data_IF_879198813057
#
_entry.id   IF_879198813057
#
_cell.length_a   1.000
_cell.length_b   1.000
_cell.length_c   1.000
_cell.angle_alpha   90.00
_cell.angle_beta   90.00
_cell.angle_gamma   90.00
#
_symmetry.space_group_name_H-M   'P 1'
#
loop_
_entity.id
_entity.type
_entity.pdbx_description
1 polymer ?
#
# COMPACT_ATOMS: atom_id res chain seq x y z
N UNK A 1 7.06 -1.09 -23.97
CA UNK A 1 6.33 0.25 -23.43
C UNK A 1 7.42 -0.11 -22.16
N UNK A 2 7.82 1.28 -21.62
CA UNK A 2 7.71 1.32 -20.67
C UNK A 2 6.81 1.60 -19.59
N UNK A 3 7.12 0.18 -18.71
CA UNK A 3 5.68 -0.24 -17.57
C UNK A 3 5.94 0.86 -16.43
N UNK A 4 5.23 1.79 -15.87
CA UNK A 4 5.29 2.40 -14.61
C UNK A 4 5.53 1.40 -13.68
N UNK A 5 6.86 0.86 -12.86
CA UNK A 5 6.66 0.32 -12.27
C UNK A 5 6.74 0.46 -10.51
N UNK A 6 6.36 1.76 -10.46
CA UNK A 6 6.65 2.09 -9.09
C UNK A 6 8.07 1.88 -8.29
N UNK A 7 7.65 1.93 -7.03
CA UNK A 7 8.55 1.47 -6.10
C UNK A 7 8.64 2.14 -4.75
N UNK A 8 9.15 1.16 -4.04
CA UNK A 8 9.04 1.98 -2.14
C UNK A 8 10.81 1.59 -2.00
N UNK A 9 11.33 2.44 -1.66
CA UNK A 9 12.38 2.72 -0.97
C UNK A 9 12.81 2.92 0.68
N UNK A 10 13.83 2.11 1.34
CA UNK A 10 13.70 2.05 2.79
C UNK A 10 15.36 2.78 2.91
N UNK A 11 14.78 3.53 3.49
CA UNK A 11 16.40 4.08 4.24
C UNK A 11 16.67 4.34 5.75
N UNK A 12 17.75 4.06 6.23
CA UNK A 12 18.23 3.67 7.48
C UNK A 12 19.70 4.06 7.59
N UNK A 13 19.81 4.36 9.22
CA UNK A 13 20.93 5.29 9.98
C UNK A 13 21.31 4.15 10.34
N UNK A 14 23.21 3.74 10.25
CA UNK A 14 23.74 2.92 11.02
C UNK A 14 24.28 3.92 12.16
N UNK A 15 25.04 3.94 13.74
CA UNK A 15 26.06 4.94 14.31
C UNK A 15 27.08 3.83 14.93
N UNK A 16 28.56 3.97 14.44
CA UNK A 16 29.37 3.76 15.02
C UNK A 16 30.38 4.68 15.77
N UNK A 17 30.03 5.35 17.22
CA UNK A 17 30.98 6.64 17.54
C UNK A 17 30.58 6.99 17.00
N UNK A 18 31.59 8.37 16.60
CA UNK A 18 31.82 9.46 16.09
C UNK A 18 30.86 9.56 14.92
N UNK A 19 30.96 8.57 14.48
CA UNK A 19 30.28 8.28 12.68
C UNK A 19 28.76 7.58 12.57
N UNK A 20 28.46 8.36 11.28
CA UNK A 20 26.82 7.97 11.24
C UNK A 20 26.88 7.43 9.81
N UNK A 21 26.61 5.73 9.49
CA UNK A 21 26.49 5.47 7.92
C UNK A 21 25.40 5.61 7.41
N UNK A 22 24.70 6.19 6.46
CA UNK A 22 23.56 5.90 5.54
C UNK A 22 23.25 5.06 4.81
N UNK A 23 22.59 3.91 4.61
CA UNK A 23 22.23 2.97 4.20
C UNK A 23 20.53 2.91 3.43
N UNK A 24 20.91 2.41 2.64
CA UNK A 24 19.15 2.74 1.42
C UNK A 24 18.91 1.40 0.95
N UNK A 25 17.75 0.77 0.62
CA UNK A 25 17.41 -0.51 -0.83
C UNK A 25 16.49 0.28 -1.24
N UNK A 26 16.29 0.02 -2.68
CA UNK A 26 15.25 0.20 -3.45
C UNK A 26 14.79 -1.43 -3.89
N UNK A 27 13.18 -1.19 -2.78
CA UNK A 27 12.56 -2.23 -4.01
C UNK A 27 11.80 -2.14 -5.35
N UNK A 28 12.62 -2.72 -6.38
CA UNK A 28 12.12 -2.43 -7.63
C UNK A 28 11.76 -3.69 -8.29
N UNK A 29 10.36 -4.10 -9.05
CA UNK A 29 10.11 -4.91 -8.99
C UNK A 29 10.71 -5.87 -10.30
N UNK A 30 11.83 -5.42 -10.59
CA UNK A 30 12.80 -6.03 -11.48
C UNK A 30 13.74 -7.34 -10.92
N UNK A 31 13.65 -6.83 -9.41
CA UNK A 31 14.39 -8.00 -8.61
C UNK A 31 13.76 -9.15 -8.32
N UNK A 32 12.68 -9.39 -8.25
CA UNK A 32 11.70 -10.26 -7.98
C UNK A 32 10.56 -9.97 -8.45
N UNK A 33 10.35 -10.83 -9.55
CA UNK A 33 8.94 -10.65 -10.18
C UNK A 33 8.28 -10.73 -9.33
N UNK A 34 7.73 -11.37 -8.75
CA UNK A 34 6.81 -11.42 -7.38
C UNK A 34 6.05 -9.56 -6.94
N UNK A 35 7.31 -8.76 -6.87
CA UNK A 35 7.39 -8.07 -5.78
C UNK A 35 6.57 -6.67 -7.03
N UNK A 36 6.45 -6.99 -8.32
CA UNK A 36 5.80 -5.83 -9.29
C UNK A 36 4.72 -5.84 -8.85
N UNK A 37 3.66 -7.44 -8.08
CA UNK A 37 2.32 -7.33 -8.22
C UNK A 37 2.33 -6.70 -6.93
N UNK A 38 3.09 -6.33 -5.88
CA UNK A 38 2.73 -5.52 -4.67
C UNK A 38 3.09 -4.10 -4.99
N UNK A 39 4.30 -3.66 -4.96
CA UNK A 39 4.82 -2.29 -5.00
C UNK A 39 5.01 -1.87 -6.98
N UNK A 40 4.98 -2.50 -7.87
CA UNK A 40 4.75 -2.26 -8.94
C UNK A 40 4.15 -0.83 -9.72
N UNK A 41 2.69 -0.62 -8.66
CA UNK A 41 2.41 0.75 -8.46
C UNK A 41 1.84 1.40 -7.27
N UNK A 42 2.95 0.95 -6.57
CA UNK A 42 2.49 1.61 -4.90
C UNK A 42 2.99 3.12 -5.13
N UNK A 43 1.37 3.93 -4.33
CA UNK A 43 1.77 5.04 -4.79
C UNK A 43 1.87 5.71 -3.16
N UNK A 44 1.34 4.86 -2.34
CA UNK A 44 1.01 5.19 -1.05
C UNK A 44 1.72 4.67 -0.15
N UNK A 45 2.42 5.03 1.00
CA UNK A 45 3.35 4.43 1.69
C UNK A 45 2.55 4.54 3.23
N UNK A 46 2.25 3.24 4.28
CA UNK A 46 1.96 3.81 5.45
C UNK A 46 2.80 2.19 6.74
N UNK A 47 3.04 3.00 8.16
CA UNK A 47 3.71 1.23 8.57
C UNK A 47 2.71 1.74 10.36
N UNK A 48 2.45 0.37 10.53
CA UNK A 48 2.08 0.21 11.98
C UNK A 48 2.37 -1.23 12.58
N UNK A 49 1.39 -1.52 13.92
CA UNK A 49 1.36 -2.57 14.39
C UNK A 49 0.41 -3.19 14.55
N UNK A 50 -0.09 -4.18 12.53
CA UNK A 50 -1.51 -4.75 13.13
C UNK A 50 -1.63 -5.97 13.54
N UNK A 51 -0.07 -6.96 13.56
CA UNK A 51 0.02 -8.34 13.84
C UNK A 51 1.16 -8.58 14.42
N UNK A 52 1.06 -9.09 15.51
CA UNK A 52 2.92 -10.01 16.53
C UNK A 52 3.27 -8.43 16.97
N UNK A 53 4.49 -9.15 17.30
CA UNK A 53 5.05 -8.10 17.53
C UNK A 53 6.14 -7.48 16.88
N UNK A 54 6.14 -7.24 15.11
CA UNK A 54 6.55 -6.48 14.50
C UNK A 54 5.93 -5.30 13.62
N UNK A 55 6.53 -4.54 13.36
CA UNK A 55 5.99 -3.46 12.55
C UNK A 55 5.88 -3.55 11.08
N UNK A 56 4.37 -3.55 10.75
CA UNK A 56 4.31 -3.67 9.04
C UNK A 56 4.47 -2.50 8.17
N UNK A 57 4.55 -3.01 7.29
CA UNK A 57 4.14 -1.68 5.83
C UNK A 57 3.09 -1.92 5.31
N UNK A 58 2.52 -0.60 4.76
CA UNK A 58 1.32 -0.79 4.16
C UNK A 58 1.84 -0.32 2.94
N UNK A 59 1.20 -0.99 1.77
CA UNK A 59 1.44 -0.17 0.56
C UNK A 59 0.05 -0.13 -0.22
N UNK A 60 -0.28 1.71 -0.53
CA UNK A 60 -1.25 1.55 -1.80
C UNK A 60 -1.40 1.47 -2.94
N UNK A 61 -1.91 0.61 -4.04
CA UNK A 61 -1.63 0.60 -5.29
C UNK A 61 -3.17 0.75 -6.07
N UNK A 62 -3.12 2.24 -6.45
CA UNK A 62 -4.84 2.65 -6.68
C UNK A 62 -4.64 2.71 -8.13
N UNK A 63 -3.80 1.91 -8.79
CA UNK A 63 -4.15 1.48 -10.15
C UNK A 63 -4.11 0.23 -10.86
N UNK A 64 -4.24 -0.55 -9.26
CA UNK A 64 -4.63 -2.47 -9.41
C UNK A 64 -5.16 -2.97 -10.07
N UNK A 65 -4.92 -3.38 -11.16
CA UNK A 65 -6.31 -3.61 -11.82
C UNK A 65 -7.26 -2.95 -11.99
N UNK A 66 -7.33 -1.41 -12.40
CA UNK A 66 -8.14 -0.35 -12.55
C UNK A 66 -8.93 -0.48 -11.21
N UNK A 67 -9.16 -0.86 -10.22
CA UNK A 67 -9.66 -0.58 -9.02
C UNK A 67 -9.23 -0.21 -7.90
N UNK A 68 -7.74 -0.37 -8.22
CA UNK A 68 -6.89 -0.03 -6.97
C UNK A 68 -6.72 -1.20 -5.50
N UNK A 69 -5.37 -1.03 -4.78
CA UNK A 69 -5.07 -2.61 -3.81
C UNK A 69 -4.74 -2.11 -2.60
N UNK A 70 -4.51 -2.76 -1.60
CA UNK A 70 -3.83 -2.26 -0.48
C UNK A 70 -3.53 -3.40 0.04
N UNK A 71 -1.84 -3.54 0.52
CA UNK A 71 -1.33 -4.65 0.87
C UNK A 71 -0.54 -4.91 1.90
N UNK A 72 -1.03 -5.85 3.19
CA UNK A 72 0.03 -4.96 4.07
C UNK A 72 1.26 -6.20 4.48
N UNK A 73 1.94 -6.08 4.66
CA UNK A 73 3.65 -7.19 4.63
C UNK A 73 4.58 -6.78 5.21
N UNK A 74 5.33 -7.59 5.58
CA UNK A 74 6.96 -8.03 6.00
C UNK A 74 7.52 -8.20 5.15
N UNK A 75 9.04 -7.38 5.62
CA UNK A 75 10.02 -7.80 4.69
C UNK A 75 11.58 -8.49 5.29
N UNK A 76 11.72 -9.88 5.09
CA UNK A 76 12.90 -10.39 5.53
C UNK A 76 13.86 -9.29 4.95
N UNK A 77 14.90 -8.96 6.09
CA UNK A 77 16.04 -8.17 5.99
C UNK A 77 17.19 -8.84 5.30
N UNK A 78 17.27 -10.15 5.25
CA UNK A 78 18.15 -10.79 5.35
C UNK A 78 17.96 -11.05 4.15
N UNK A 79 16.91 -12.36 3.40
CA UNK A 79 16.71 -13.01 2.49
C UNK A 79 15.70 -11.73 1.35
N UNK A 80 15.65 -10.49 2.23
CA UNK A 80 14.32 -9.83 0.86
C UNK A 80 12.99 -10.79 0.35
N UNK A 81 12.53 -11.28 1.10
CA UNK A 81 11.16 -11.67 1.08
C UNK A 81 10.49 -11.06 1.43
N UNK A 82 9.42 -10.90 0.62
CA UNK A 82 7.92 -10.52 1.15
C UNK A 82 6.78 -11.52 2.08
N UNK A 83 6.70 -10.85 3.24
CA UNK A 83 5.30 -11.44 3.47
C UNK A 83 3.89 -10.91 3.90
N UNK A 84 3.28 -11.13 3.00
CA UNK A 84 1.95 -10.33 2.83
C UNK A 84 0.83 -10.71 3.92
N UNK A 85 0.68 -10.07 4.88
CA UNK A 85 -0.31 -10.59 5.68
C UNK A 85 -1.49 -10.25 5.55
N UNK A 86 -2.54 -9.24 4.72
CA UNK A 86 -3.50 -9.00 4.61
C UNK A 86 -3.32 -8.04 3.07
N UNK A 87 -4.51 -8.06 2.19
CA UNK A 87 -4.63 -7.27 1.35
C UNK A 87 -6.06 -6.86 0.90
N UNK A 88 -6.41 -6.09 0.42
CA UNK A 88 -7.92 -5.47 0.36
C UNK A 88 -7.65 -4.94 -1.19
N UNK A 89 -8.77 -5.15 -2.24
CA UNK A 89 -8.71 -4.28 -3.08
C UNK A 89 -10.36 -3.73 -3.62
N UNK A 90 -9.92 -2.84 -4.07
CA UNK A 90 -11.50 -1.41 -3.97
C UNK A 90 -12.36 -1.68 -5.07
N UNK A 91 -13.52 -1.40 -3.86
CA UNK A 91 -14.80 -1.94 -4.79
C UNK A 91 -15.28 -1.42 -6.75
N UNK A 92 -14.74 -0.22 -6.51
CA UNK A 92 -15.09 0.45 -7.92
C UNK A 92 -14.29 0.44 -8.79
N UNK A 93 -13.38 0.43 -10.13
CA UNK A 93 -13.35 0.56 -11.14
C UNK A 93 -13.01 2.15 -10.97
N UNK A 94 -12.01 2.66 -11.26
CA UNK A 94 -11.24 4.24 -11.24
C UNK A 94 -11.64 4.85 -9.88
N UNK A 95 -11.92 4.30 -8.70
CA UNK A 95 -12.00 4.41 -7.32
C UNK A 95 -10.40 5.04 -7.13
N UNK A 96 -10.03 4.88 -7.38
CA UNK A 96 -8.06 4.96 -7.23
C UNK A 96 -7.98 4.53 -5.52
N UNK A 97 -9.03 3.37 -4.94
CA UNK A 97 -8.90 2.47 -3.71
C UNK A 97 -7.13 2.52 -3.55
N UNK A 98 -6.64 2.79 -2.21
CA UNK A 98 -5.24 2.45 -2.12
C UNK A 98 -4.39 4.00 -2.34
N UNK A 99 -4.70 5.28 -2.89
CA UNK A 99 -4.26 6.34 -3.04
C UNK A 99 -3.79 7.08 -1.92
N UNK A 100 -3.99 7.13 -0.53
CA UNK A 100 -3.73 7.39 0.57
C UNK A 100 -4.07 6.48 1.33
N UNK A 101 -3.01 6.16 2.22
CA UNK A 101 -3.03 5.39 3.38
C UNK A 101 -2.74 6.10 4.82
N UNK A 102 -3.09 6.20 5.95
CA UNK A 102 -2.76 6.36 7.15
C UNK A 102 -3.42 5.04 8.02
N UNK A 103 -2.21 5.43 8.98
CA UNK A 103 -1.89 3.86 10.26
C UNK A 103 -1.75 5.10 11.33
N UNK A 104 -2.44 4.09 12.87
CA UNK A 104 -2.46 4.47 13.90
C UNK A 104 -3.43 3.63 14.69
N UNK A 105 -2.84 3.70 15.91
CA UNK A 105 -3.86 3.34 17.06
C UNK A 105 -4.66 4.15 17.72
N UNK A 106 -6.04 4.01 17.29
CA UNK A 106 -6.92 4.77 17.51
C UNK A 106 -7.99 3.97 18.67
N UNK A 107 -8.26 3.27 18.70
CA UNK A 107 -8.82 2.71 20.00
C UNK A 107 -7.73 2.33 21.16
N UNK A 108 -6.81 2.61 21.13
CA UNK A 108 -5.90 2.57 22.43
C UNK A 108 -5.45 1.12 22.70
N UNK A 109 -5.82 -0.21 21.77
CA UNK A 109 -5.21 -1.41 22.52
C UNK A 109 -4.03 -1.79 22.22
N UNK A 110 -3.61 -0.68 21.52
CA UNK A 110 -1.81 -1.54 21.32
C UNK A 110 -1.77 -1.86 19.64
N UNK A 111 -2.78 -2.15 19.05
CA UNK A 111 -2.73 -3.01 18.03
C UNK A 111 -3.27 -1.54 16.63
N UNK A 112 -2.46 -1.09 15.59
CA UNK A 112 -2.71 0.28 14.73
C UNK A 112 -3.89 -0.29 13.92
N UNK A 113 -4.60 0.26 13.58
CA UNK A 113 -5.49 0.66 12.85
C UNK A 113 -5.11 1.13 11.07
N UNK A 114 -6.31 0.66 10.25
CA UNK A 114 -5.66 1.34 8.81
C UNK A 114 -6.65 1.98 7.99
N UNK A 115 -6.38 2.92 7.71
CA UNK A 115 -7.55 3.72 7.10
C UNK A 115 -6.97 3.82 5.78
N UNK A 116 -7.85 3.82 4.62
CA UNK A 116 -7.21 3.57 2.65
C UNK A 116 -8.44 4.77 2.24
N UNK A 117 -7.84 5.53 1.71
CA UNK A 117 -8.56 6.55 0.53
C UNK A 117 -9.30 5.84 -0.50
N UNK A 118 -10.26 6.45 -0.86
CA UNK A 118 -11.09 6.69 -2.86
C UNK A 118 -10.92 7.30 -2.88
N UNK A 119 -10.43 8.24 -3.41
CA UNK A 119 -10.60 9.70 -3.68
C UNK A 119 -11.84 10.23 -4.73
N UNK A 120 -11.48 9.08 -6.06
CA UNK A 120 -12.64 9.28 -6.94
C UNK A 120 -13.35 8.57 -6.87
N UNK A 121 -14.15 7.40 -5.66
CA UNK A 121 -15.14 7.14 -5.64
C UNK A 121 -16.16 7.46 -6.18
N UNK A 122 -17.31 7.33 -6.76
CA UNK A 122 -18.97 7.93 -6.91
C UNK A 122 -19.74 7.35 -6.80
N UNK A 123 -20.66 7.49 -5.78
CA UNK A 123 -21.83 7.02 -5.43
C UNK A 123 -22.55 7.24 -7.13
N UNK A 124 -22.62 6.30 -7.86
CA UNK A 124 -23.71 6.65 -9.35
C UNK A 124 -24.83 7.31 -8.61
N UNK A 125 -25.19 8.16 -9.18
CA UNK A 125 -26.90 8.12 -9.10
C UNK A 125 -27.86 6.69 -9.59
N UNK A 126 -27.76 6.06 -8.72
CA UNK A 126 -29.17 5.23 -9.51
C UNK A 126 -30.19 5.84 -10.01
N UNK A 127 -29.99 6.13 -11.62
CA UNK A 127 -31.09 6.16 -12.24
C UNK A 127 -32.12 5.36 -12.00
N UNK A 128 -32.47 5.60 -11.16
CA UNK A 128 -33.93 4.29 -11.08
C UNK A 128 -34.69 4.75 -12.61
N UNK A 129 -34.59 4.16 -13.77
CA UNK A 129 -35.54 4.13 -14.39
C UNK A 129 -36.71 5.11 -14.27
N UNK A 130 -36.52 6.17 -14.62
CA UNK A 130 -37.71 6.69 -14.15
C UNK A 130 -39.23 6.81 -15.66
N UNK A 131 -39.60 5.81 -15.65
CA UNK A 131 -40.68 5.43 -16.86
C UNK A 131 -40.92 7.22 -17.64
N UNK A 132 -40.86 7.62 -18.42
CA UNK A 132 -41.06 8.45 -19.70
C UNK A 132 -42.42 8.34 -19.36
N UNK A 133 -43.25 9.16 -19.11
CA UNK A 133 -45.06 9.10 -19.39
C UNK A 133 -45.23 9.09 -20.93
N UNK A 134 -46.03 8.60 -21.61
CA UNK A 134 -46.57 8.69 -22.96
C UNK A 134 -46.31 9.82 -23.58
#
# INVERSE_FOLDING_TARGET
MKQWTGGVSRIWLTSSGPFTYGHSETFKPAVKAEWSDYFGECYSIGSGRFFGSETQRVAGSPRHELVGKVSVFTTDIVTLDIKVHWEATGPQVGSYFGAAVATGDVDGDGWSELFVGAPLYTVGKIQRDVPMPC
#
